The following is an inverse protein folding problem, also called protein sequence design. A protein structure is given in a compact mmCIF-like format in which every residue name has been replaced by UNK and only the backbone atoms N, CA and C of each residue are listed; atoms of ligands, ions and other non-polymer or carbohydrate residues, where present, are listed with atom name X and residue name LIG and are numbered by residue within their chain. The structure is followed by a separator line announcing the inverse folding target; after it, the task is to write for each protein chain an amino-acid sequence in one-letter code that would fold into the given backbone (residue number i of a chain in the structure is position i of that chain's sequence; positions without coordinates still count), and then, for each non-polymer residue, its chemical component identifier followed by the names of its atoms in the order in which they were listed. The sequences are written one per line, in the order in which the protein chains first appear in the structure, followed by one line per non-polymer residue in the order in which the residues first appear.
data_IF_024077459038
#
_entry.id   IF_024077459038
#
_cell.length_a   1.000
_cell.length_b   1.000
_cell.length_c   1.000
_cell.angle_alpha   90.00
_cell.angle_beta   90.00
_cell.angle_gamma   90.00
#
_symmetry.space_group_name_H-M   'P 1'
#
loop_
_entity.id
_entity.type
_entity.pdbx_description
1 polymer ?
#
# COMPACT_ATOMS: atom_id res chain seq x y z
N UNK A 1 -38.88 -8.40 17.53
CA UNK A 1 -37.76 -8.86 17.46
C UNK A 1 -37.05 -8.67 16.23
N UNK A 2 -35.80 -7.76 15.96
CA UNK A 2 -35.62 -7.09 14.76
C UNK A 2 -35.09 -7.64 13.81
N UNK A 3 -35.22 -8.14 12.81
CA UNK A 3 -34.71 -8.60 11.51
C UNK A 3 -33.80 -8.51 11.09
N UNK A 4 -32.44 -8.41 11.56
CA UNK A 4 -31.48 -7.90 11.33
C UNK A 4 -30.50 -8.88 10.91
N UNK A 5 -30.87 -10.08 10.93
CA UNK A 5 -29.78 -10.99 10.30
C UNK A 5 -30.16 -11.91 8.75
N UNK A 6 -31.48 -11.34 8.22
CA UNK A 6 -32.01 -12.13 6.91
C UNK A 6 -31.40 -11.41 5.77
N UNK A 7 -30.04 -12.19 5.05
CA UNK A 7 -29.73 -11.82 3.96
C UNK A 7 -30.58 -12.18 2.87
N UNK A 8 -31.40 -11.14 2.31
CA UNK A 8 -32.10 -11.08 1.42
C UNK A 8 -31.97 -11.06 -0.01
N UNK A 9 -31.00 -10.85 -0.47
CA UNK A 9 -30.33 -10.33 -1.78
C UNK A 9 -28.70 -11.31 -2.04
N UNK A 10 -28.97 -11.26 -3.12
CA UNK A 10 -28.16 -11.81 -3.85
C UNK A 10 -27.37 -11.64 -4.75
N UNK A 11 -26.19 -11.78 -5.08
CA UNK A 11 -24.66 -11.28 -6.08
C UNK A 11 -24.21 -12.38 -6.53
N UNK A 12 -24.77 -12.16 -8.01
CA UNK A 12 -23.71 -13.46 -8.82
C UNK A 12 -23.11 -12.93 -9.88
N UNK A 13 -21.49 -13.13 -9.04
CA UNK A 13 -20.79 -12.50 -10.66
C UNK A 13 -19.88 -13.93 -11.21
N UNK A 14 -20.23 -13.55 -12.94
CA UNK A 14 -19.42 -14.49 -13.73
C UNK A 14 -17.59 -13.97 -13.51
N UNK A 15 -16.87 -14.55 -13.52
CA UNK A 15 -15.35 -14.15 -13.37
C UNK A 15 -14.88 -15.28 -14.21
N UNK A 16 -13.68 -14.71 -14.87
CA UNK A 16 -12.52 -15.27 -15.59
C UNK A 16 -11.77 -16.46 -15.09
N UNK A 17 -11.10 -17.64 -15.78
CA UNK A 17 -10.19 -18.10 -15.00
C UNK A 17 -9.29 -17.38 -13.95
N UNK A 18 -8.46 -16.11 -14.54
CA UNK A 18 -7.39 -15.43 -14.06
C UNK A 18 -8.07 -14.96 -13.05
N UNK A 19 -9.69 -14.23 -12.68
CA UNK A 19 -10.11 -13.27 -11.40
C UNK A 19 -10.45 -14.12 -10.67
N UNK A 20 -10.81 -15.51 -11.04
CA UNK A 20 -11.15 -16.94 -10.02
C UNK A 20 -9.89 -17.49 -9.37
N UNK A 21 -9.10 -17.27 -10.17
CA UNK A 21 -7.77 -17.62 -9.04
C UNK A 21 -6.87 -16.80 -8.22
N UNK A 22 -7.38 -15.32 -8.66
CA UNK A 22 -7.00 -14.15 -8.02
C UNK A 22 -8.11 -14.31 -6.62
N UNK A 23 -9.06 -14.63 -6.88
CA UNK A 23 -9.92 -14.76 -5.82
C UNK A 23 -9.70 -16.15 -4.88
N UNK A 24 -9.23 -17.09 -5.39
CA UNK A 24 -8.63 -18.21 -4.68
C UNK A 24 -7.79 -18.01 -3.65
N UNK A 25 -6.13 -17.31 -4.08
CA UNK A 25 -5.92 -16.65 -3.71
C UNK A 25 -5.53 -15.90 -2.37
N UNK A 26 -6.33 -14.61 -2.71
CA UNK A 26 -6.66 -13.74 -1.85
C UNK A 26 -7.26 -14.10 -0.57
N UNK A 27 -8.26 -15.26 -0.79
CA UNK A 27 -9.61 -16.06 -0.49
C UNK A 27 -8.45 -16.57 1.03
N UNK A 28 -7.90 -17.59 0.36
CA UNK A 28 -6.87 -18.25 1.41
C UNK A 28 -5.74 -17.84 2.15
N UNK A 29 -5.49 -16.91 1.43
CA UNK A 29 -4.06 -15.85 2.61
C UNK A 29 -5.33 -14.98 3.31
N UNK A 30 -7.09 -14.96 3.61
CA UNK A 30 -7.44 -14.49 4.54
C UNK A 30 -7.43 -15.15 5.84
N UNK A 31 -7.24 -16.80 5.52
CA UNK A 31 -7.63 -17.62 6.33
C UNK A 31 -9.01 -17.60 6.91
N UNK A 32 -10.21 -17.34 6.25
CA UNK A 32 -11.77 -17.18 6.66
C UNK A 32 -12.11 -18.33 5.74
N UNK A 33 -12.98 -18.99 6.31
CA UNK A 33 -13.71 -20.19 7.01
C UNK A 33 -14.77 -20.82 5.61
N UNK A 34 -15.10 -19.18 4.99
CA UNK A 34 -16.16 -18.95 4.00
C UNK A 34 -15.69 -17.76 2.99
N UNK A 35 -16.09 -18.43 1.76
CA UNK A 35 -16.08 -17.12 0.69
C UNK A 35 -17.05 -16.04 0.62
N UNK A 36 -18.72 -16.69 1.00
CA UNK A 36 -19.39 -15.83 1.37
C UNK A 36 -18.80 -14.37 2.68
N UNK A 37 -18.32 -15.11 3.51
CA UNK A 37 -17.98 -14.42 4.44
C UNK A 37 -16.56 -13.65 4.02
N UNK A 38 -15.84 -13.72 3.46
CA UNK A 38 -15.02 -12.78 2.80
C UNK A 38 -15.41 -11.88 1.40
N UNK A 39 -15.85 -12.66 1.04
CA UNK A 39 -16.62 -11.41 -0.45
C UNK A 39 -17.37 -10.52 0.52
N UNK A 40 -18.04 -10.81 1.49
CA UNK A 40 -19.09 -9.72 1.98
C UNK A 40 -18.11 -8.73 3.10
N UNK A 41 -16.64 -9.24 3.91
CA UNK A 41 -15.91 -8.46 3.97
C UNK A 41 -15.36 -7.69 3.11
N UNK A 42 -14.49 -8.42 2.22
CA UNK A 42 -13.98 -7.66 1.10
C UNK A 42 -15.56 -6.19 0.81
N UNK A 43 -16.82 -6.51 0.73
CA UNK A 43 -17.66 -5.57 0.29
C UNK A 43 -17.07 -4.17 1.09
N UNK A 44 -17.70 -4.90 2.30
CA UNK A 44 -17.26 -3.61 3.13
C UNK A 44 -16.18 -2.85 3.20
N UNK A 45 -14.90 -3.61 3.49
CA UNK A 45 -13.43 -3.04 3.52
C UNK A 45 -12.84 -2.74 2.39
N UNK A 46 -13.21 -3.41 1.20
CA UNK A 46 -12.54 -3.27 0.14
C UNK A 46 -12.89 -1.66 -0.23
N UNK A 47 -11.75 -0.90 -0.31
CA UNK A 47 -11.80 0.44 -1.11
C UNK A 47 -11.01 0.19 -2.39
N UNK A 48 -11.71 0.73 -3.77
CA UNK A 48 -11.33 0.97 -4.78
C UNK A 48 -10.40 2.45 -4.74
N UNK A 49 -9.31 2.24 -4.59
CA UNK A 49 -8.48 3.39 -4.54
C UNK A 49 -7.83 3.60 -6.33
N UNK A 50 -8.00 4.26 -7.01
CA UNK A 50 -8.01 4.85 -8.29
C UNK A 50 -7.00 5.48 -8.14
N UNK A 51 -5.17 5.28 -8.12
CA UNK A 51 -4.30 6.20 -7.72
C UNK A 51 -3.63 6.58 -9.53
N UNK A 52 -3.76 7.95 -9.60
CA UNK A 52 -3.00 8.20 -10.92
C UNK A 52 -2.09 7.94 -11.07
N UNK A 53 -1.34 6.83 -11.54
CA UNK A 53 -0.15 6.23 -12.18
C UNK A 53 1.37 7.43 -12.21
N UNK A 54 1.00 8.59 -12.44
CA UNK A 54 1.93 9.02 -12.66
C UNK A 54 2.35 9.80 -11.65
N UNK A 55 1.29 10.02 -10.63
CA UNK A 55 2.14 10.90 -9.10
C UNK A 55 2.64 9.38 -8.03
N UNK A 56 2.11 8.39 -8.59
CA UNK A 56 2.32 7.22 -7.66
C UNK A 56 4.30 6.99 -8.55
N UNK A 57 4.40 6.99 -9.53
CA UNK A 57 5.53 6.36 -10.25
C UNK A 57 6.88 7.83 -10.15
N UNK A 58 6.65 9.20 -9.30
CA UNK A 58 7.22 10.40 -9.22
C UNK A 58 7.48 10.17 -7.50
N UNK A 59 6.80 9.64 -6.84
CA UNK A 59 7.25 9.05 -5.35
C UNK A 59 7.90 8.17 -5.61
N UNK A 60 7.90 6.87 -6.39
CA UNK A 60 9.04 5.91 -6.28
C UNK A 60 10.41 6.05 -6.89
N UNK A 61 10.18 7.32 -8.02
CA UNK A 61 11.21 7.92 -8.50
C UNK A 61 12.47 8.22 -7.17
N UNK A 62 11.38 9.55 -6.38
CA UNK A 62 12.23 9.88 -5.42
C UNK A 62 12.90 9.22 -4.06
N UNK A 63 11.73 7.80 -3.61
CA UNK A 63 12.40 6.95 -3.19
C UNK A 63 13.42 6.20 -3.26
N UNK A 64 13.50 5.94 -4.96
CA UNK A 64 14.87 5.45 -5.41
C UNK A 64 16.19 6.52 -5.28
N UNK A 65 15.39 7.25 -5.82
CA UNK A 65 17.03 8.42 -5.40
C UNK A 65 17.23 8.13 -4.25
N UNK A 66 16.79 8.39 -3.28
CA UNK A 66 17.06 8.37 -1.76
C UNK A 66 17.80 7.27 -1.21
N UNK A 67 17.34 6.17 -1.99
CA UNK A 67 18.13 4.66 -1.46
C UNK A 67 19.52 5.15 -2.14
N UNK A 68 19.61 5.20 -3.32
CA UNK A 68 20.73 5.20 -3.98
C UNK A 68 22.27 6.16 -3.34
N UNK A 69 21.46 7.46 -3.11
CA UNK A 69 21.87 8.61 -2.05
C UNK A 69 22.40 7.88 -0.91
N UNK A 70 21.82 7.49 -0.20
CA UNK A 70 21.94 6.81 1.20
C UNK A 70 22.70 5.18 0.80
N UNK A 71 22.62 4.38 -0.04
CA UNK A 71 23.64 3.71 -0.30
C UNK A 71 25.13 4.06 -0.38
N UNK A 72 25.53 5.36 -1.17
CA UNK A 72 26.80 5.93 -1.07
C UNK A 72 27.13 6.39 -0.33
N UNK A 73 26.84 6.85 1.02
CA UNK A 73 26.97 7.01 2.14
C UNK A 73 27.57 6.00 2.99
N UNK A 74 26.56 5.06 2.90
CA UNK A 74 26.87 3.33 3.87
C UNK A 74 27.93 3.17 3.12
N UNK A 75 28.14 3.18 1.57
CA UNK A 75 29.09 2.00 1.45
C UNK A 75 30.77 3.00 1.66
N UNK A 76 30.81 4.15 1.49
CA UNK A 76 31.77 5.35 1.52
C UNK A 76 32.74 5.04 3.67
N UNK A 77 31.37 5.29 3.93
CA UNK A 77 31.83 4.93 5.78
C UNK A 77 31.68 3.27 5.61
N UNK A 78 31.77 2.30 5.42
CA UNK A 78 31.94 0.76 4.89
C UNK A 78 33.54 0.90 4.95
N UNK A 79 33.85 1.55 3.57
CA UNK A 79 34.99 1.46 3.44
C UNK A 79 35.89 2.23 3.84
N UNK A 80 35.63 2.82 5.20
CA UNK A 80 36.63 3.88 6.32
C UNK A 80 36.34 5.37 5.41
N UNK A 81 35.82 5.64 4.85
CA UNK A 81 35.47 7.05 4.02
C UNK A 81 34.86 8.03 4.80
N UNK A 82 35.57 9.22 4.84
CA UNK A 82 34.96 10.34 5.62
C UNK A 82 33.78 10.34 5.42
N UNK A 83 32.62 10.57 6.45
CA UNK A 83 31.33 10.49 6.71
C UNK A 83 31.08 12.46 6.72
N UNK A 84 30.62 13.28 5.96
CA UNK A 84 30.27 14.45 6.18
C UNK A 84 29.25 14.91 6.39
N UNK A 85 28.79 15.58 7.20
CA UNK A 85 27.53 16.19 8.51
C UNK A 85 26.62 17.00 7.16
N UNK A 86 27.28 17.34 6.28
CA UNK A 86 26.65 18.05 5.12
C UNK A 86 25.63 16.64 4.14
N UNK A 87 26.65 15.57 4.09
CA UNK A 87 25.60 13.72 3.27
C UNK A 87 24.80 13.88 4.29
N UNK A 88 24.88 13.87 5.63
CA UNK A 88 23.84 13.36 6.60
C UNK A 88 22.42 14.48 6.40
N UNK A 89 23.21 15.46 6.22
CA UNK A 89 21.99 16.85 6.32
C UNK A 89 21.22 16.42 4.94
N UNK A 90 22.02 16.38 4.16
CA UNK A 90 21.38 16.26 2.61
C UNK A 90 20.21 14.78 2.50
N UNK A 91 20.81 13.64 2.98
CA UNK A 91 19.81 12.89 3.34
C UNK A 91 19.00 12.93 3.96
N UNK A 92 19.01 13.47 4.99
CA UNK A 92 17.64 14.02 6.22
C UNK A 92 17.04 14.71 5.16
N UNK A 93 17.17 15.85 4.53
CA UNK A 93 16.23 16.50 4.09
C UNK A 93 15.58 15.63 2.78
N UNK A 94 16.17 14.74 1.96
CA UNK A 94 15.52 14.22 0.72
C UNK A 94 14.39 13.03 1.60
N UNK A 95 14.73 12.28 2.60
CA UNK A 95 14.17 11.70 3.70
C UNK A 95 12.64 12.99 4.12
N UNK A 96 12.74 14.05 4.14
CA UNK A 96 11.52 14.74 4.61
C UNK A 96 10.82 14.64 3.45
N UNK A 97 10.98 15.34 2.52
CA UNK A 97 10.87 15.64 1.45
C UNK A 97 9.80 14.43 0.69
N UNK A 98 10.18 12.88 1.18
CA UNK A 98 9.65 11.76 0.75
C UNK A 98 8.34 11.63 2.23
N UNK A 99 8.33 12.12 3.04
CA UNK A 99 7.79 11.86 3.99
C UNK A 99 6.51 12.42 3.86
N UNK A 100 6.76 13.76 3.91
CA UNK A 100 5.46 14.50 3.29
C UNK A 100 3.96 14.09 2.05
N UNK A 101 4.30 13.44 1.49
CA UNK A 101 3.08 12.91 0.49
C UNK A 101 3.02 11.51 0.99
N UNK A 102 3.99 10.73 1.48
CA UNK A 102 3.34 9.32 2.62
C UNK A 102 2.34 9.96 3.25
N UNK A 103 2.60 10.79 4.07
CA UNK A 103 1.94 11.10 5.00
C UNK A 103 0.07 11.74 4.71
N UNK A 104 0.35 12.60 3.34
CA UNK A 104 -0.83 12.74 2.88
C UNK A 104 -1.41 11.43 2.15
N UNK A 105 -0.57 10.42 1.93
CA UNK A 105 -1.24 9.21 1.08
C UNK A 105 -2.05 8.59 2.02
N UNK A 106 -1.31 8.71 3.82
CA UNK A 106 -1.85 7.44 4.58
C UNK A 106 -3.38 8.33 5.29
N UNK A 107 -3.24 9.84 5.31
CA UNK A 107 -4.18 10.37 5.68
C UNK A 107 -5.74 9.85 4.58
N UNK A 108 -5.21 10.41 3.18
CA UNK A 108 -6.18 9.57 2.30
C UNK A 108 -6.53 8.80 2.52
N UNK A 109 -5.69 7.41 2.69
CA UNK A 109 -5.89 5.85 3.03
C UNK A 109 -7.68 5.44 4.62
N UNK A 110 -6.52 6.60 5.19
CA UNK A 110 -7.22 6.77 6.58
C UNK A 110 -9.02 7.04 6.74
N UNK A 111 -9.01 8.39 6.11
CA UNK A 111 -10.43 8.42 5.22
C UNK A 111 -11.50 8.07 5.03
N UNK A 112 -10.60 6.74 4.33
CA UNK A 112 -11.49 5.46 3.66
C UNK A 112 -12.60 4.52 5.04
N UNK A 113 -11.80 4.96 5.97
CA UNK A 113 -12.42 3.97 6.71
C UNK A 113 -13.07 4.72 8.02
N UNK A 114 -13.95 5.11 7.26
CA UNK A 114 -15.20 5.54 7.54
C UNK A 114 -16.44 4.86 6.98
#
# INVERSE_FOLDING_TARGET
MSNKTRRTHSIQVRLSDEEYEAFNRKFNASGMKSRSDFFRHMIFTGYIVIFNDDKMNELLKLARSISNNFNQVAVRANSGGKVYPEDISALREEVDKLWQPLRFFQSQLMNLHH
#
